data_IF_358104401162
#
_entry.id   IF_358104401162
#
_cell.length_a   1.000
_cell.length_b   1.000
_cell.length_c   1.000
_cell.angle_alpha   90.00
_cell.angle_beta   90.00
_cell.angle_gamma   90.00
#
_symmetry.space_group_name_H-M   'P 1'
#
loop_
_entity.id
_entity.type
_entity.pdbx_description
1 polymer ?
#
# COMPACT_ATOMS: atom_id res chain seq x y z
N UNK A 1 -47.56 47.69 40.44
CA UNK A 1 -46.41 48.26 39.05
C UNK A 1 -45.82 46.79 38.59
N UNK A 2 -46.50 46.14 37.61
CA UNK A 2 -46.04 44.96 36.80
C UNK A 2 -45.18 46.22 35.40
N UNK A 3 -43.69 45.64 35.77
CA UNK A 3 -42.50 45.13 34.61
C UNK A 3 -42.92 43.86 33.91
N UNK A 4 -42.95 44.32 32.30
CA UNK A 4 -43.05 43.51 31.11
C UNK A 4 -41.79 43.02 31.43
N UNK A 5 -41.05 42.03 31.26
CA UNK A 5 -39.82 41.88 30.26
C UNK A 5 -39.74 41.06 28.98
N UNK A 6 -39.90 41.89 28.04
CA UNK A 6 -39.72 40.99 26.69
C UNK A 6 -38.71 40.07 26.29
N UNK A 7 -38.72 38.69 25.95
CA UNK A 7 -37.51 38.24 26.02
C UNK A 7 -37.40 37.83 24.19
N UNK A 8 -36.39 38.73 23.45
CA UNK A 8 -36.34 38.51 22.06
C UNK A 8 -35.76 37.32 21.75
N UNK A 9 -35.68 36.84 21.26
CA UNK A 9 -34.75 35.84 21.26
C UNK A 9 -34.23 35.77 19.17
N UNK A 10 -33.26 36.22 19.20
CA UNK A 10 -33.09 36.66 18.03
C UNK A 10 -32.27 34.90 17.43
N UNK A 11 -33.21 34.31 16.21
CA UNK A 11 -32.72 33.14 15.70
C UNK A 11 -31.59 33.69 14.64
N UNK A 12 -30.48 33.34 14.19
CA UNK A 12 -30.01 33.88 13.41
C UNK A 12 -29.27 32.46 13.30
N UNK A 13 -29.93 32.06 11.81
CA UNK A 13 -30.36 30.92 11.02
C UNK A 13 -28.40 31.41 9.94
N UNK A 14 -27.48 30.71 10.58
CA UNK A 14 -26.24 30.47 9.30
C UNK A 14 -26.62 29.32 8.78
N UNK A 15 -26.85 29.63 7.55
CA UNK A 15 -26.95 28.83 6.67
C UNK A 15 -25.46 28.35 6.03
N UNK A 16 -24.74 27.51 7.09
CA UNK A 16 -23.48 27.34 6.70
C UNK A 16 -23.39 26.07 5.52
N UNK A 17 -22.90 26.95 4.31
CA UNK A 17 -22.51 25.80 3.14
C UNK A 17 -21.74 24.21 3.76
N UNK A 18 -22.66 23.16 3.87
CA UNK A 18 -22.06 21.87 4.38
C UNK A 18 -20.95 21.67 2.43
N UNK A 19 -19.50 22.45 3.29
CA UNK A 19 -18.96 22.25 2.15
C UNK A 19 -18.34 20.47 2.25
N UNK A 20 -18.97 19.80 1.90
CA UNK A 20 -18.90 18.25 1.41
C UNK A 20 -17.84 18.17 1.67
N UNK A 21 -17.04 17.28 2.87
CA UNK A 21 -15.90 16.40 2.77
C UNK A 21 -15.33 16.15 1.35
N UNK A 22 -15.04 16.07 0.38
CA UNK A 22 -14.21 15.49 -0.22
C UNK A 22 -14.14 14.52 0.20
N UNK A 23 -14.08 13.08 -0.05
CA UNK A 23 -13.76 11.84 0.55
C UNK A 23 -12.11 12.11 0.43
N UNK A 24 -11.16 11.33 1.38
CA UNK A 24 -9.78 11.64 1.15
C UNK A 24 -8.45 10.97 0.28
N UNK A 25 -9.45 10.32 -0.26
CA UNK A 25 -9.11 9.37 -1.72
C UNK A 25 -10.15 9.66 -2.49
N UNK A 26 -10.07 9.82 -4.10
CA UNK A 26 -11.20 9.92 -5.21
C UNK A 26 -11.98 8.45 -5.57
N UNK A 27 -12.35 7.96 -4.66
CA UNK A 27 -12.90 6.78 -4.94
C UNK A 27 -13.73 7.09 -6.88
N UNK A 28 -13.39 5.86 -7.41
CA UNK A 28 -14.02 5.89 -9.08
C UNK A 28 -13.14 6.72 -9.98
N UNK A 29 -11.94 7.47 -9.39
CA UNK A 29 -11.19 8.09 -10.27
C UNK A 29 -10.31 7.52 -10.97
N UNK A 30 -9.94 6.38 -11.14
CA UNK A 30 -8.44 5.41 -10.97
C UNK A 30 -9.82 3.94 -12.14
N UNK A 31 -9.65 3.58 -13.00
CA UNK A 31 -9.53 2.24 -13.48
C UNK A 31 -8.71 1.49 -13.05
N UNK A 32 -9.47 0.08 -12.74
CA UNK A 32 -8.37 -0.78 -12.76
C UNK A 32 -7.28 -1.05 -13.81
N UNK A 33 -6.00 -1.44 -13.79
CA UNK A 33 -5.17 -1.07 -15.06
C UNK A 33 -4.94 -2.15 -15.95
N UNK A 34 -5.88 -3.62 -15.90
CA UNK A 34 -6.11 -4.36 -16.69
C UNK A 34 -7.37 -4.12 -17.28
N UNK A 35 -7.92 -5.24 -18.52
CA UNK A 35 -9.12 -5.67 -18.45
C UNK A 35 -9.11 -7.15 -18.56
N UNK A 36 -8.60 -7.55 -17.26
CA UNK A 36 -8.83 -8.91 -16.86
C UNK A 36 -9.95 -8.65 -15.22
N UNK A 37 -10.33 -10.05 -14.53
CA UNK A 37 -10.84 -9.92 -13.44
C UNK A 37 -9.59 -9.49 -12.43
N UNK A 38 -10.13 -8.57 -11.61
CA UNK A 38 -9.53 -7.65 -10.26
C UNK A 38 -9.08 -8.78 -9.43
N UNK A 39 -7.45 -8.92 -9.59
CA UNK A 39 -6.91 -9.48 -8.16
C UNK A 39 -5.66 -9.37 -8.22
N UNK A 40 -5.04 -9.28 -6.53
CA UNK A 40 -3.43 -8.84 -6.33
C UNK A 40 -2.63 -10.42 -6.25
N UNK A 41 -1.68 -9.79 -5.92
CA UNK A 41 -0.41 -11.14 -5.40
C UNK A 41 -0.23 -10.75 -3.96
N UNK A 42 -0.15 -8.90 -3.87
CA UNK A 42 0.50 -8.18 -2.69
C UNK A 42 0.07 -6.85 -2.72
N UNK A 43 -0.08 -6.63 -1.51
CA UNK A 43 -0.62 -5.19 -1.33
C UNK A 43 0.24 -4.08 -0.72
N UNK A 44 0.08 -2.76 -0.67
CA UNK A 44 1.14 -2.08 0.23
C UNK A 44 1.20 -1.79 1.75
N UNK A 45 2.36 -2.14 2.13
CA UNK A 45 2.34 -2.38 3.47
C UNK A 45 3.04 -3.88 3.90
N UNK A 46 2.64 -5.02 2.82
CA UNK A 46 3.16 -5.96 3.28
C UNK A 46 4.79 -6.03 3.37
N UNK A 47 5.05 -6.81 4.44
CA UNK A 47 6.61 -6.85 4.56
C UNK A 47 7.65 -7.44 3.77
N UNK A 48 8.56 -7.25 3.21
CA UNK A 48 9.76 -7.85 2.71
C UNK A 48 10.72 -7.81 3.36
N UNK A 49 11.85 -8.37 2.48
CA UNK A 49 13.34 -8.46 3.62
C UNK A 49 14.20 -7.11 4.19
N UNK A 50 13.87 -6.46 3.35
CA UNK A 50 14.14 -4.82 4.07
C UNK A 50 13.52 -3.95 3.63
N UNK A 51 12.28 -3.86 3.19
CA UNK A 51 11.64 -2.66 2.82
C UNK A 51 10.11 -3.05 2.64
N UNK A 52 9.17 -1.85 2.82
CA UNK A 52 7.70 -2.50 2.62
C UNK A 52 7.62 -2.98 1.18
N UNK A 53 6.37 -3.67 0.56
CA UNK A 53 5.59 -3.28 -1.20
C UNK A 53 4.84 -2.52 -0.55
N UNK A 54 5.65 -1.19 -2.00
CA UNK A 54 4.75 0.20 -2.47
C UNK A 54 3.53 0.26 -2.85
N UNK A 55 2.65 -0.91 -3.37
CA UNK A 55 1.86 -0.75 -4.23
C UNK A 55 0.94 -2.67 -4.10
N UNK A 56 0.29 -2.37 -5.32
CA UNK A 56 -0.03 -3.70 -5.88
C UNK A 56 0.59 -4.72 -6.65
N UNK A 57 0.59 -5.45 -6.38
CA UNK A 57 1.29 -6.42 -7.06
C UNK A 57 -0.20 -7.51 -8.30
N UNK A 58 -0.50 -6.71 -9.19
CA UNK A 58 -2.08 -7.05 -9.69
C UNK A 58 -1.95 -8.70 -10.62
N UNK A 59 -1.98 -9.24 -10.90
CA UNK A 59 -2.05 -10.73 -11.92
C UNK A 59 -2.26 -10.51 -13.27
N UNK A 60 -1.67 -10.51 -13.49
CA UNK A 60 -1.77 -11.16 -15.71
C UNK A 60 -2.53 -12.16 -15.67
N UNK A 61 -3.03 -13.26 -15.43
CA UNK A 61 -3.70 -14.37 -15.09
C UNK A 61 -2.29 -15.50 -15.61
N UNK A 62 -1.29 -15.30 -15.20
CA UNK A 62 0.39 -15.84 -14.83
C UNK A 62 0.93 -15.79 -16.31
N UNK A 63 0.74 -14.76 -17.44
CA UNK A 63 0.94 -14.33 -18.31
C UNK A 63 1.39 -13.51 -18.44
N UNK A 64 2.66 -13.08 -19.38
CA UNK A 64 2.78 -12.05 -19.73
C UNK A 64 2.46 -11.34 -20.76
N UNK A 65 2.53 -10.24 -21.88
CA UNK A 65 1.82 -9.70 -22.60
C UNK A 65 0.45 -9.65 -22.49
N UNK A 66 0.06 -9.34 -21.10
CA UNK A 66 -1.37 -8.79 -21.26
C UNK A 66 -0.98 -7.06 -21.24
N UNK A 67 -2.57 -6.58 -21.70
CA UNK A 67 -2.73 -5.06 -22.03
C UNK A 67 -2.82 -3.97 -20.93
N UNK A 68 -2.06 -3.50 -20.72
CA UNK A 68 -2.13 -2.06 -19.77
C UNK A 68 -2.54 -0.66 -19.83
N UNK A 69 -3.36 -0.86 -19.22
CA UNK A 69 -3.87 0.59 -19.49
C UNK A 69 -3.84 1.87 -18.74
N UNK A 70 -3.96 2.87 -18.97
CA UNK A 70 -4.12 4.00 -17.71
C UNK A 70 -5.30 4.10 -16.74
N UNK A 71 -4.63 4.13 -15.53
CA UNK A 71 -5.95 4.35 -14.68
C UNK A 71 -6.38 5.44 -14.87
N UNK A 72 -6.05 6.48 -15.07
CA UNK A 72 -7.14 7.93 -15.17
C UNK A 72 -6.51 8.90 -16.56
N UNK A 73 -7.01 9.81 -17.21
CA UNK A 73 -6.60 11.08 -17.85
C UNK A 73 -5.14 11.80 -17.26
N UNK A 74 -4.42 12.28 -18.09
CA UNK A 74 -3.10 13.12 -17.57
C UNK A 74 -1.98 13.07 -18.56
N UNK A 75 -0.71 12.52 -18.31
CA UNK A 75 -0.18 12.75 -19.27
C UNK A 75 1.56 11.28 -18.85
N UNK A 76 1.76 10.94 -20.03
CA UNK A 76 3.09 10.50 -19.54
C UNK A 76 4.30 11.19 -19.19
N UNK A 77 4.55 11.05 -17.64
CA UNK A 77 5.45 12.29 -17.19
C UNK A 77 6.98 11.94 -16.77
N UNK A 78 7.10 10.59 -16.56
CA UNK A 78 8.57 9.90 -16.61
C UNK A 78 8.70 8.31 -17.38
N UNK A 79 9.54 7.93 -17.59
CA UNK A 79 10.03 6.74 -17.81
C UNK A 79 11.04 6.32 -17.46
N UNK A 80 11.00 4.87 -16.79
CA UNK A 80 12.36 4.50 -15.93
C UNK A 80 12.65 3.20 -16.45
N UNK A 81 14.22 2.90 -17.57
CA UNK A 81 14.49 2.09 -17.62
C UNK A 81 15.47 1.38 -17.00
N UNK A 82 15.47 0.54 -16.26
CA UNK A 82 16.70 -0.40 -15.34
C UNK A 82 16.58 -1.63 -15.38
N UNK A 83 17.90 -2.65 -15.63
CA UNK A 83 17.97 -3.77 -15.03
C UNK A 83 17.58 -4.76 -14.23
N UNK A 84 17.47 -4.00 -13.14
CA UNK A 84 16.78 -4.44 -11.59
C UNK A 84 15.83 -3.44 -11.35
N UNK A 85 15.18 -3.61 -10.39
CA UNK A 85 14.12 -2.69 -9.66
C UNK A 85 13.21 -2.94 -10.16
N UNK A 86 12.25 -1.91 -10.43
CA UNK A 86 10.85 -1.48 -11.60
C UNK A 86 11.23 -2.73 -12.98
N UNK A 87 12.13 -2.63 -13.41
CA UNK A 87 12.39 -3.24 -14.97
C UNK A 87 12.04 -1.86 -15.87
N UNK A 88 11.21 -2.18 -16.56
CA UNK A 88 10.85 -0.81 -17.31
C UNK A 88 9.07 -0.31 -16.80
N UNK A 89 9.02 0.62 -16.72
CA UNK A 89 7.79 1.30 -15.63
C UNK A 89 7.77 2.91 -16.47
N UNK A 90 6.54 3.19 -15.97
CA UNK A 90 5.60 4.20 -16.73
C UNK A 90 5.16 5.21 -15.63
N UNK A 91 5.23 5.98 -15.85
CA UNK A 91 4.72 7.45 -14.47
C UNK A 91 4.08 8.37 -15.48
N UNK A 92 2.55 8.43 -14.61
CA UNK A 92 1.21 9.36 -15.19
C UNK A 92 1.21 10.22 -14.00
N UNK A 93 1.21 11.50 -14.77
CA UNK A 93 0.98 12.73 -13.30
C UNK A 93 -0.42 12.93 -14.04
N UNK A 94 -1.51 13.72 -13.09
CA UNK A 94 -2.95 13.58 -13.23
C UNK A 94 -3.02 14.85 -12.68
N UNK A 95 -3.99 15.37 -13.30
CA UNK A 95 -4.62 16.92 -12.81
C UNK A 95 -5.26 16.82 -11.40
N UNK A 96 -5.04 15.66 -10.62
CA UNK A 96 -5.67 15.64 -9.45
C UNK A 96 -4.36 15.99 -8.29
N UNK A 97 -3.53 16.01 -9.08
CA UNK A 97 -2.08 16.01 -7.86
C UNK A 97 -1.50 14.84 -7.49
N UNK A 98 -2.15 13.69 -8.67
CA UNK A 98 -1.37 12.85 -8.16
C UNK A 98 -0.81 11.66 -9.02
N UNK A 99 -0.01 10.74 -9.01
CA UNK A 99 0.92 10.06 -10.33
C UNK A 99 0.55 8.34 -9.85
N UNK A 100 0.22 7.74 -11.47
CA UNK A 100 0.64 6.21 -11.14
C UNK A 100 1.26 6.00 -11.97
N UNK A 101 1.96 4.52 -11.17
CA UNK A 101 3.45 3.90 -11.69
C UNK A 101 2.70 2.43 -12.29
N UNK A 102 3.55 2.32 -13.45
CA UNK A 102 2.73 0.91 -13.58
C UNK A 102 4.56 0.06 -14.14
N UNK A 103 4.84 -0.72 -13.30
CA UNK A 103 6.25 -1.54 -13.97
C UNK A 103 5.86 -2.88 -14.05
N UNK A 104 7.12 -3.25 -14.40
CA UNK A 104 7.91 -4.60 -14.52
C UNK A 104 6.70 -5.19 -16.30
N UNK A 105 6.83 -3.71 -16.91
CA UNK A 105 6.47 -3.74 -18.09
C UNK A 105 7.27 -4.51 -19.11
N UNK A 106 7.02 -5.11 -20.40
CA UNK A 106 7.57 -5.55 -21.23
C UNK A 106 7.79 -4.26 -22.62
N UNK A 107 6.99 -3.90 -23.67
CA UNK A 107 6.90 -3.30 -24.67
C UNK A 107 5.83 -1.94 -24.16
N UNK A 108 6.41 -0.77 -24.40
CA UNK A 108 5.33 0.07 -24.64
C UNK A 108 4.70 0.22 -25.72
N UNK A 109 3.30 1.31 -25.08
CA UNK A 109 2.77 1.28 -27.06
C UNK A 109 3.77 1.77 -27.91
N UNK A 110 3.47 2.03 -29.06
CA UNK A 110 4.64 2.06 -30.24
C UNK A 110 5.16 3.27 -30.46
N UNK A 111 4.61 4.22 -30.47
CA UNK A 111 5.00 5.58 -30.10
C UNK A 111 5.95 5.89 -29.34
N UNK A 112 6.02 5.49 -27.96
CA UNK A 112 6.49 5.89 -27.00
C UNK A 112 7.60 5.22 -26.65
N UNK A 113 7.79 3.65 -27.46
CA UNK A 113 8.96 2.42 -27.58
C UNK A 113 10.07 3.62 -28.27
N UNK A 114 9.27 3.67 -29.42
CA UNK A 114 9.67 4.04 -30.62
C UNK A 114 10.91 5.47 -30.21
N UNK A 115 10.04 6.26 -29.61
CA UNK A 115 10.83 7.16 -28.94
C UNK A 115 12.05 7.25 -28.12
N UNK A 116 11.86 6.24 -26.62
CA UNK A 116 12.51 5.46 -25.69
C UNK A 116 13.73 4.82 -26.69
N UNK A 117 13.57 4.28 -27.43
CA UNK A 117 14.43 3.16 -28.38
C UNK A 117 15.11 4.89 -28.89
N UNK A 118 15.31 5.48 -29.91
CA UNK A 118 16.14 6.36 -30.07
C UNK A 118 16.74 7.18 -29.18
N UNK A 119 16.04 7.31 -28.02
CA UNK A 119 16.98 7.95 -26.48
C UNK A 119 18.16 7.06 -26.36
N UNK A 120 18.03 5.88 -26.04
CA UNK A 120 18.49 4.97 -25.91
C UNK A 120 19.95 4.83 -26.74
N UNK A 121 19.55 5.07 -27.58
CA UNK A 121 20.69 4.90 -28.80
C UNK A 121 21.86 6.08 -28.50
N UNK A 122 20.80 7.14 -29.19
CA UNK A 122 21.66 8.37 -28.89
C UNK A 122 21.85 8.93 -27.36
N UNK A 123 22.01 7.94 -26.50
CA UNK A 123 22.70 8.57 -25.52
C UNK A 123 23.53 6.98 -24.97
N UNK A 124 23.61 6.08 -25.77
CA UNK A 124 24.45 4.75 -25.91
C UNK A 124 24.10 4.22 -24.49
N UNK A 125 23.16 3.90 -24.49
CA UNK A 125 22.53 3.23 -22.79
C UNK A 125 21.23 2.77 -23.05
N UNK A 126 20.88 1.58 -22.09
CA UNK A 126 19.79 0.91 -22.01
C UNK A 126 19.48 1.35 -20.94
N UNK A 127 19.89 1.72 -19.95
CA UNK A 127 19.14 2.56 -18.96
C UNK A 127 19.46 3.79 -18.90
N UNK A 128 17.67 4.06 -18.75
CA UNK A 128 17.57 5.60 -19.59
C UNK A 128 16.34 5.99 -17.72
N UNK A 129 16.55 7.44 -17.63
CA UNK A 129 15.24 8.03 -16.97
C UNK A 129 14.76 9.15 -18.32
N UNK A 130 14.12 9.09 -18.25
CA UNK A 130 13.05 10.29 -19.24
C UNK A 130 12.13 11.03 -18.86
N UNK A 131 11.91 12.48 -18.58
CA UNK A 131 10.93 13.07 -18.29
C UNK A 131 9.97 14.10 -19.38
N UNK A 132 8.62 13.83 -19.42
CA UNK A 132 8.10 14.61 -20.12
C UNK A 132 7.47 15.53 -19.85
N UNK A 133 6.99 16.36 -20.80
CA UNK A 133 6.05 17.79 -20.61
C UNK A 133 4.73 17.38 -20.60
N UNK A 134 3.76 18.19 -20.08
CA UNK A 134 2.42 17.42 -20.32
C UNK A 134 1.55 17.18 -21.52
N UNK A 135 2.25 17.90 -22.84
CA UNK A 135 1.69 18.06 -23.73
C UNK A 135 2.27 16.85 -24.96
N UNK A 136 3.74 16.09 -24.38
CA UNK A 136 4.33 14.95 -25.43
C UNK A 136 3.39 13.81 -25.28
N UNK A 137 2.92 13.32 -24.47
CA UNK A 137 2.29 11.96 -24.05
C UNK A 137 0.99 11.98 -23.27
N UNK A 138 0.02 12.81 -24.31
CA UNK A 138 -1.46 12.93 -22.98
C UNK A 138 -1.67 11.46 -23.24
N UNK A 139 -2.19 11.02 -22.43
CA UNK A 139 -3.19 10.06 -22.09
C UNK A 139 -4.29 10.46 -21.56
N UNK A 140 -6.14 9.29 -21.90
CA UNK A 140 -7.24 9.23 -21.21
C UNK A 140 -6.83 7.82 -20.51
N UNK A 141 -8.28 8.09 -19.39
CA UNK A 141 -8.67 7.33 -18.75
C UNK A 141 -9.08 5.82 -19.88
N UNK A 142 -8.33 4.63 -19.28
CA UNK A 142 -8.48 3.31 -20.41
C UNK A 142 -7.61 3.52 -21.57
N UNK A 143 -6.47 4.36 -21.80
CA UNK A 143 -5.92 4.48 -22.81
C UNK A 143 -4.68 3.32 -22.74
N UNK A 144 -4.23 2.36 -24.27
CA UNK A 144 -3.52 1.44 -23.72
C UNK A 144 -2.06 2.12 -23.84
N UNK A 145 -1.57 1.63 -22.78
CA UNK A 145 0.32 2.35 -22.82
C UNK A 145 1.39 1.11 -22.65
N UNK A 146 1.12 -0.34 -22.36
CA UNK A 146 2.09 -0.95 -22.29
C UNK A 146 1.26 -2.57 -22.47
N UNK A 147 2.53 -3.43 -22.79
CA UNK A 147 2.24 -4.58 -22.53
C UNK A 147 3.05 -5.03 -21.06
N UNK A 148 2.01 -5.97 -19.77
CA UNK A 148 2.75 -6.43 -19.08
C UNK A 148 3.90 -6.89 -19.27
N UNK A 149 4.86 -7.60 -18.40
CA UNK A 149 5.82 -8.11 -18.27
C UNK A 149 6.20 -9.06 -17.39
N UNK A 150 7.75 -9.17 -17.35
CA UNK A 150 8.14 -9.40 -16.19
C UNK A 150 10.00 -9.11 -15.47
N UNK A 151 9.69 -8.06 -16.70
CA UNK A 151 11.09 -7.23 -16.33
C UNK A 151 11.38 -6.54 -15.02
N UNK A 152 13.12 -6.25 -15.09
CA UNK A 152 13.60 -6.07 -13.68
C UNK A 152 13.52 -6.95 -12.52
N UNK A 153 13.49 -6.37 -11.46
CA UNK A 153 13.38 -7.47 -10.31
C UNK A 153 11.89 -8.11 -9.84
N UNK A 154 11.59 -9.51 -10.56
CA UNK A 154 10.41 -9.73 -10.33
C UNK A 154 10.38 -11.02 -10.46
N UNK A 155 9.53 -11.85 -9.62
CA UNK A 155 9.76 -13.38 -9.48
C UNK A 155 8.74 -13.99 -10.59
N UNK A 156 7.98 -13.53 -11.05
CA UNK A 156 6.83 -13.59 -12.16
C UNK A 156 6.00 -12.51 -12.87
N UNK A 157 5.01 -13.23 -13.90
CA UNK A 157 4.24 -11.96 -14.20
C UNK A 157 3.35 -11.31 -13.55
N UNK A 158 3.29 -10.06 -13.55
CA UNK A 158 2.50 -9.48 -13.15
C UNK A 158 2.25 -7.74 -13.41
N UNK A 159 1.82 -6.97 -12.99
CA UNK A 159 1.89 -5.23 -13.35
C UNK A 159 1.92 -4.65 -11.68
N UNK A 160 3.39 -4.37 -11.53
CA UNK A 160 3.43 -3.36 -10.31
C UNK A 160 2.84 -2.46 -10.45
N UNK A 161 1.72 -2.08 -9.48
CA UNK A 161 1.05 -0.83 -9.44
C UNK A 161 0.85 0.03 -8.25
N UNK A 162 1.25 1.72 -8.19
CA UNK A 162 1.23 2.50 -7.49
C UNK A 162 0.16 3.55 -7.62
N UNK A 163 -0.35 4.58 -6.57
CA UNK A 163 -0.70 5.74 -6.91
C UNK A 163 0.41 6.61 -5.90
N UNK A 164 0.73 7.09 -5.83
CA UNK A 164 1.60 8.32 -5.32
C UNK A 164 0.92 10.00 -5.37
N UNK A 165 1.34 10.63 -4.77
CA UNK A 165 1.46 12.11 -4.27
C UNK A 165 2.74 12.79 -5.36
N UNK A 166 1.89 13.06 -6.40
CA UNK A 166 3.13 13.78 -6.98
C UNK A 166 3.94 15.07 -6.75
N UNK A 167 3.27 15.83 -5.51
CA UNK A 167 4.41 16.83 -4.80
C UNK A 167 5.36 16.13 -3.81
N UNK A 168 5.05 14.99 -3.01
CA UNK A 168 5.63 14.44 -2.47
C UNK A 168 6.46 12.75 -2.82
N UNK A 169 5.99 12.32 -3.53
CA UNK A 169 6.45 11.06 -4.41
C UNK A 169 6.08 9.85 -3.19
N UNK A 170 4.92 10.20 -2.14
CA UNK A 170 4.52 9.36 -0.60
C UNK A 170 3.85 8.47 -1.57
N UNK A 171 4.04 7.20 -1.49
CA UNK A 171 2.98 5.87 -2.35
C UNK A 171 1.80 5.93 -0.89
N UNK A 172 0.75 5.78 -1.51
CA UNK A 172 -0.07 6.29 -1.08
C UNK A 172 -1.31 4.12 -1.17
N UNK A 173 -1.64 4.22 -0.53
CA UNK A 173 -2.49 2.82 -0.51
C UNK A 173 -3.18 2.83 -1.11
N UNK A 174 -3.37 2.14 -2.39
CA UNK A 174 -4.41 1.79 -3.66
C UNK A 174 -5.37 1.24 -2.98
N UNK A 175 -5.49 0.54 -2.28
CA UNK A 175 -6.92 0.33 -1.56
C UNK A 175 -7.96 1.26 -1.12
N UNK A 176 -6.89 2.37 -0.95
CA UNK A 176 -8.26 3.42 -0.34
C UNK A 176 -9.14 4.36 -1.34
N UNK A 177 -8.69 3.87 -2.51
CA UNK A 177 -9.36 4.91 -3.73
C UNK A 177 -10.38 3.80 -4.67
N UNK A 178 -10.89 2.85 -3.76
CA UNK A 178 -12.53 1.88 -4.20
C UNK A 178 -12.22 1.17 -5.49
N UNK A 179 -10.98 0.30 -5.44
CA UNK A 179 -10.67 -0.41 -6.22
C UNK A 179 -11.49 -1.96 -6.36
N UNK A 180 -11.59 -2.51 -7.04
CA UNK A 180 -12.83 -3.37 -7.47
C UNK A 180 -12.21 -4.32 -6.71
N UNK A 181 -11.58 -4.97 -6.11
CA UNK A 181 -11.31 -5.85 -4.88
C UNK A 181 -12.71 -5.87 -3.71
N UNK A 182 -12.88 -7.29 -3.74
CA UNK A 182 -13.66 -7.34 -2.45
C UNK A 182 -13.16 -8.06 -1.62
N UNK A 183 -13.22 -7.75 0.03
CA UNK A 183 -12.49 -8.18 1.19
C UNK A 183 -13.29 -8.49 2.16
N UNK A 184 -14.04 -9.38 2.06
CA UNK A 184 -14.83 -10.28 3.39
C UNK A 184 -13.78 -11.67 3.73
N UNK A 185 -12.50 -11.36 3.83
CA UNK A 185 -11.73 -12.17 5.05
C UNK A 185 -11.04 -11.51 6.09
N UNK A 186 -11.27 -12.21 7.30
CA UNK A 186 -10.44 -11.26 8.60
C UNK A 186 -9.23 -12.09 8.69
N UNK A 187 -8.27 -11.02 8.89
CA UNK A 187 -6.92 -11.21 8.85
C UNK A 187 -6.41 -12.88 10.01
N UNK A 188 -5.46 -13.01 9.53
CA UNK A 188 -5.00 -14.06 10.26
C UNK A 188 -3.87 -14.15 11.54
N UNK A 189 -4.19 -14.05 12.43
CA UNK A 189 -2.78 -14.18 13.35
C UNK A 189 -2.62 -15.55 13.43
N UNK A 190 -0.90 -15.33 13.10
CA UNK A 190 -0.26 -16.52 13.22
C UNK A 190 0.68 -16.63 14.85
N UNK A 191 1.25 -15.67 14.88
CA UNK A 191 2.15 -15.78 16.29
C UNK A 191 1.87 -14.47 16.70
N UNK A 192 1.79 -14.57 18.49
CA UNK A 192 1.77 -13.54 19.62
C UNK A 192 3.08 -13.90 20.24
N UNK A 193 3.65 -12.76 20.73
CA UNK A 193 5.00 -12.84 21.53
C UNK A 193 5.23 -11.61 22.26
N UNK A 194 5.70 -11.95 23.36
CA UNK A 194 5.89 -10.81 24.81
C UNK A 194 7.15 -10.48 24.89
N UNK A 195 7.54 -9.19 24.84
CA UNK A 195 8.88 -8.83 25.56
C UNK A 195 8.60 -8.05 26.60
N UNK A 196 10.11 -8.76 27.72
CA UNK A 196 10.65 -7.75 28.56
C UNK A 196 10.92 -6.27 28.30
N UNK A 197 10.37 -5.32 28.24
CA UNK A 197 10.92 -3.85 27.83
C UNK A 197 11.55 -3.14 29.19
N UNK A 198 11.90 -3.82 30.20
CA UNK A 198 13.39 -3.30 30.77
C UNK A 198 14.39 -3.66 30.36
N UNK A 199 14.79 -4.36 28.83
CA UNK A 199 15.28 -5.10 28.36
C UNK A 199 15.41 -4.38 26.84
N UNK A 200 16.26 -4.31 26.09
CA UNK A 200 16.47 -4.15 24.51
C UNK A 200 16.01 -5.45 24.05
N UNK A 201 15.31 -5.12 23.16
CA UNK A 201 14.85 -6.43 22.11
C UNK A 201 15.96 -6.67 21.39
N UNK A 202 17.05 -6.27 21.50
CA UNK A 202 18.08 -7.03 20.91
C UNK A 202 19.02 -8.18 21.42
N UNK A 203 18.69 -7.70 22.98
CA UNK A 203 19.56 -8.52 23.95
C UNK A 203 18.17 -10.11 24.83
N UNK A 204 17.60 -9.80 24.41
CA UNK A 204 16.39 -11.02 24.60
C UNK A 204 15.84 -11.98 23.55
N UNK A 205 15.17 -12.69 23.77
CA UNK A 205 14.11 -13.45 22.53
C UNK A 205 12.81 -13.29 22.76
N UNK A 206 11.70 -12.96 21.58
CA UNK A 206 10.36 -13.60 21.99
C UNK A 206 9.95 -14.94 22.58
N UNK A 207 9.26 -13.96 23.73
CA UNK A 207 8.89 -15.50 24.47
C UNK A 207 7.26 -15.27 23.22
N UNK A 208 6.84 -16.45 23.04
CA UNK A 208 5.71 -16.94 22.19
C UNK A 208 4.40 -17.23 23.48
N UNK A 209 3.41 -17.11 22.69
CA UNK A 209 2.30 -17.22 23.76
C UNK A 209 1.32 -17.94 22.99
N UNK A 210 1.14 -19.22 23.36
CA UNK A 210 -0.15 -19.65 22.91
C UNK A 210 -1.34 -19.40 22.66
N UNK A 211 -1.62 -19.17 21.04
CA UNK A 211 -3.21 -18.65 20.58
C UNK A 211 -3.81 -19.56 20.18
N UNK A 212 -5.26 -19.69 20.14
CA UNK A 212 -5.82 -20.40 19.65
C UNK A 212 -6.98 -19.60 18.95
N UNK A 213 -7.43 -20.16 17.67
CA UNK A 213 -8.60 -19.32 16.74
C UNK A 213 -9.82 -19.73 17.62
N UNK A 214 -10.81 -19.16 18.03
CA UNK A 214 -12.06 -18.82 18.26
C UNK A 214 -13.49 -17.89 17.37
N UNK A 215 -13.78 -19.07 16.37
CA UNK A 215 -14.35 -17.90 15.51
C UNK A 215 -13.55 -16.89 15.17
N UNK A 216 -14.05 -15.81 14.49
CA UNK A 216 -13.08 -14.70 13.94
C UNK A 216 -12.07 -13.92 14.87
N UNK A 217 -12.06 -15.16 15.91
CA UNK A 217 -10.94 -13.88 16.62
C UNK A 217 -9.87 -14.89 17.43
N UNK A 218 -8.61 -14.37 17.86
CA UNK A 218 -7.61 -15.28 18.74
C UNK A 218 -7.35 -14.98 20.08
N UNK A 219 -7.64 -16.01 21.04
CA UNK A 219 -7.34 -15.86 21.87
C UNK A 219 -6.60 -17.18 22.65
N UNK A 220 -6.23 -16.75 23.92
CA UNK A 220 -5.59 -17.90 24.96
C UNK A 220 -5.91 -18.97 25.30
N UNK A 221 -7.30 -19.85 24.91
CA UNK A 221 -7.63 -20.56 24.74
C UNK A 221 -8.50 -21.45 26.10
N UNK A 222 -7.95 -21.87 26.82
CA UNK A 222 -8.75 -22.59 27.94
C UNK A 222 -7.63 -21.91 29.36
N UNK A 223 -6.74 -20.93 29.03
CA UNK A 223 -6.01 -20.13 29.83
C UNK A 223 -6.44 -19.21 29.68
N UNK A 224 -6.72 -18.30 30.63
CA UNK A 224 -7.37 -16.83 31.50
C UNK A 224 -6.73 -15.90 31.45
N UNK A 225 -5.64 -16.01 32.24
CA UNK A 225 -4.53 -15.61 32.34
C UNK A 225 -3.09 -15.52 31.57
N UNK A 226 -2.54 -14.81 31.21
CA UNK A 226 -0.81 -14.89 31.05
C UNK A 226 -0.40 -14.17 32.13
N UNK A 227 0.64 -15.51 32.61
CA UNK A 227 1.10 -14.63 33.89
C UNK A 227 2.70 -14.97 33.40
N UNK A 228 3.25 -13.14 34.43
CA UNK A 228 4.73 -12.72 33.32
C UNK A 228 5.03 -12.53 35.13
N UNK A 229 6.46 -12.11 34.82
CA UNK A 229 7.11 -11.63 35.88
C UNK A 229 8.07 -10.29 35.59
N UNK A 230 7.42 -9.81 34.13
CA UNK A 230 8.14 -8.23 33.76
C UNK A 230 7.00 -7.30 33.88
N UNK A 231 8.08 -6.55 34.69
CA UNK A 231 7.27 -4.69 34.71
C UNK A 231 7.46 -4.29 33.94
N UNK A 232 7.63 -4.21 33.00
CA UNK A 232 7.58 -3.31 31.26
C UNK A 232 7.27 -4.91 30.38
N UNK A 233 6.23 -4.56 29.47
CA UNK A 233 6.03 -5.26 28.47
C UNK A 233 5.32 -5.17 27.33
N UNK A 234 6.00 -5.23 25.75
CA UNK A 234 4.93 -5.37 24.78
C UNK A 234 5.36 -6.60 23.99
N UNK A 235 4.21 -6.36 23.10
CA UNK A 235 3.96 -6.98 21.93
C UNK A 235 3.97 -7.44 20.85
N UNK A 236 4.34 -8.85 19.86
CA UNK A 236 4.99 -8.45 18.91
C UNK A 236 3.73 -9.45 18.12
N UNK A 237 3.62 -9.53 16.75
CA UNK A 237 2.28 -10.44 16.32
C UNK A 237 2.95 -10.39 14.98
N UNK A 238 2.53 -11.87 14.57
CA UNK A 238 2.61 -12.04 12.99
C UNK A 238 1.37 -12.04 12.57
N UNK A 239 0.74 -11.25 11.58
CA UNK A 239 -0.42 -11.60 10.68
C UNK A 239 -0.07 -11.22 9.83
N UNK A 240 -1.27 -11.84 9.03
CA UNK A 240 -1.17 -11.41 7.14
C UNK A 240 -2.60 -10.97 6.90
N UNK A 241 -3.07 -10.42 5.87
CA UNK A 241 -4.55 -10.92 5.68
C UNK A 241 -4.66 -11.12 4.05
N UNK A 242 -5.91 -11.49 3.79
CA UNK A 242 -6.32 -12.12 1.99
C UNK A 242 -7.40 -11.47 1.75
N UNK A 243 -7.04 -10.62 0.40
CA UNK A 243 -8.43 -10.44 -0.32
C UNK A 243 -8.99 -11.57 -0.61
N UNK A 244 -10.33 -11.34 -0.85
CA UNK A 244 -11.39 -12.73 -0.75
C UNK A 244 -11.23 -13.63 -2.47
N UNK A 245 -11.07 -14.66 -2.62
CA UNK A 245 -10.96 -15.83 -3.61
C UNK A 245 -9.36 -15.56 -3.96
N UNK A 246 -8.72 -15.23 -2.91
CA UNK A 246 -7.14 -14.76 -3.12
C UNK A 246 -6.42 -16.18 -1.73
N UNK A 247 -5.39 -17.09 -2.57
CA UNK A 247 -4.75 -17.75 -1.13
C UNK A 247 -3.18 -16.67 -0.62
N UNK A 248 -2.82 -15.89 -1.40
CA UNK A 248 -1.38 -14.91 -1.21
C UNK A 248 -1.97 -14.27 0.51
N UNK A 249 -0.81 -13.97 0.95
CA UNK A 249 -0.70 -13.50 2.23
C UNK A 249 -0.43 -12.06 1.78
N UNK A 250 -1.45 -11.15 2.26
CA UNK A 250 -1.19 -9.75 1.87
C UNK A 250 -1.15 -9.15 3.68
N UNK A 251 -0.12 -7.81 3.22
CA UNK A 251 0.51 -7.06 4.60
C UNK A 251 -1.38 -6.97 5.02
N UNK A 252 -0.98 -6.65 6.40
CA UNK A 252 -1.87 -6.17 6.91
C UNK A 252 -2.23 -4.58 7.01
N UNK A 253 -3.58 -3.71 6.99
CA UNK A 253 -3.96 -2.53 6.68
C UNK A 253 -3.18 -2.12 8.34
N UNK A 254 -3.64 -2.00 9.35
CA UNK A 254 -3.67 -1.63 10.72
C UNK A 254 -3.69 -2.86 11.88
N UNK A 255 -3.25 -2.35 12.91
CA UNK A 255 -3.14 -3.17 14.18
C UNK A 255 -3.73 -2.53 15.13
N UNK A 256 -4.06 -2.68 16.53
CA UNK A 256 -4.13 -1.74 17.46
C UNK A 256 -4.61 -2.18 18.80
N UNK A 257 -3.49 -1.59 20.07
CA UNK A 257 -3.40 -2.04 21.18
C UNK A 257 -4.04 -1.36 22.11
N UNK A 258 -5.13 -2.20 23.00
CA UNK A 258 -6.02 -2.12 23.76
C UNK A 258 -5.78 -2.48 25.11
N UNK A 259 -5.83 -1.68 26.26
CA UNK A 259 -5.43 -1.74 27.50
C UNK A 259 -6.64 -1.31 28.39
N UNK A 260 -7.54 -2.08 28.89
CA UNK A 260 -8.73 -2.11 29.49
C UNK A 260 -9.76 -1.06 28.76
N UNK A 261 -9.62 -1.32 27.62
CA UNK A 261 -10.81 -0.94 26.71
C UNK A 261 -9.91 0.25 26.22
N UNK A 262 -8.91 1.43 26.81
CA UNK A 262 -7.92 2.20 26.05
C UNK A 262 -7.50 2.34 24.69
N UNK A 263 -7.41 2.87 23.84
CA UNK A 263 -6.26 2.79 22.83
C UNK A 263 -5.13 3.12 23.19
N UNK A 264 -4.20 2.59 23.26
CA UNK A 264 -2.54 2.62 24.26
C UNK A 264 -1.47 2.93 22.97
N UNK A 265 -1.66 1.85 21.42
CA UNK A 265 -0.50 1.97 21.11
C UNK A 265 -1.39 1.63 19.11
N UNK A 266 -0.60 1.40 17.86
CA UNK A 266 -1.07 1.08 16.82
C UNK A 266 -0.61 1.95 15.81
N UNK A 267 -1.08 1.15 14.40
CA UNK A 267 0.03 1.91 13.01
C UNK A 267 -1.82 1.70 12.29
N UNK A 268 -1.33 2.37 11.42
CA UNK A 268 -2.62 2.19 10.19
C UNK A 268 -1.42 2.94 9.00
N UNK A 269 -1.32 1.65 7.98
CA UNK A 269 -0.91 1.61 6.60
C UNK A 269 -1.21 2.93 5.48
N UNK A 270 -1.48 3.89 5.52
CA UNK A 270 -2.18 4.98 4.89
C UNK A 270 -1.62 5.33 3.06
N UNK A 271 -0.33 5.25 3.58
CA UNK A 271 1.05 5.64 2.91
C UNK A 271 2.03 5.50 3.25
N UNK A 272 3.46 5.18 2.84
CA UNK A 272 4.90 5.44 2.80
C UNK A 272 5.73 5.62 1.59
N UNK A 273 6.61 6.46 2.66
CA UNK A 273 7.78 7.26 1.29
C UNK A 273 9.17 6.22 0.94
N UNK A 274 9.67 6.18 -0.25
CA UNK A 274 10.89 5.35 -0.45
C UNK A 274 11.73 5.51 0.75
N UNK A 275 11.99 6.30 0.90
CA UNK A 275 13.15 7.23 1.88
C UNK A 275 12.93 6.04 3.04
N UNK A 276 11.54 6.17 3.25
CA UNK A 276 11.15 5.70 5.09
C UNK A 276 11.08 4.13 5.14
N UNK A 277 11.18 3.40 3.74
CA UNK A 277 11.06 2.06 3.27
C UNK A 277 11.45 0.68 3.88
N UNK A 278 12.99 1.59 4.21
CA UNK A 278 13.70 0.17 5.33
C UNK A 278 13.60 0.67 6.66
N UNK A 279 12.71 1.94 7.07
CA UNK A 279 12.30 1.27 8.73
C UNK A 279 11.29 0.35 9.10
N UNK A 280 10.78 -0.01 7.66
CA UNK A 280 10.23 -1.68 7.93
C UNK A 280 10.55 -2.34 9.24
N UNK A 281 12.39 -2.32 8.83
CA UNK A 281 13.70 -3.13 9.54
C UNK A 281 12.92 -2.85 11.38
N UNK A 282 12.87 -1.70 11.46
CA UNK A 282 12.43 -1.02 12.99
C UNK A 282 10.87 -1.65 13.09
N UNK A 283 10.37 -1.72 12.19
CA UNK A 283 8.50 -2.23 12.69
C UNK A 283 8.48 -4.04 13.57
N UNK A 284 9.96 -4.11 12.63
CA UNK A 284 10.19 -5.78 12.90
C UNK A 284 11.16 -6.74 14.08
N UNK A 285 10.74 -7.89 14.91
CA UNK A 285 12.46 -7.99 15.43
C UNK A 285 13.29 -8.60 14.39
N UNK A 286 14.00 -7.63 14.45
CA UNK A 286 15.26 -7.71 12.92
C UNK A 286 16.03 -8.56 13.51
N UNK A 287 16.26 -9.21 14.56
CA UNK A 287 17.53 -9.93 14.96
C UNK A 287 16.39 -11.29 15.02
N UNK A 288 15.41 -11.49 15.45
CA UNK A 288 14.61 -12.43 15.12
C UNK A 288 14.78 -13.36 13.48
N UNK A 289 14.16 -12.37 12.95
CA UNK A 289 14.01 -12.34 11.60
C UNK A 289 15.28 -12.52 10.70
N UNK A 290 16.60 -11.88 10.89
CA UNK A 290 17.54 -11.67 10.58
C UNK A 290 18.47 -13.33 11.01
N UNK A 291 18.02 -14.10 12.16
CA UNK A 291 18.64 -15.27 12.05
C UNK A 291 17.58 -16.50 11.85
N UNK A 292 17.07 -16.19 10.94
CA UNK A 292 16.14 -17.18 10.52
C UNK A 292 14.67 -17.55 10.90
N UNK A 293 14.29 -16.34 11.75
CA UNK A 293 13.03 -16.61 12.41
C UNK A 293 12.34 -15.95 11.22
N UNK A 294 10.55 -15.42 11.55
CA UNK A 294 10.03 -15.03 10.86
C UNK A 294 9.86 -13.38 11.17
N UNK A 295 9.10 -12.88 10.46
CA UNK A 295 8.29 -11.02 11.14
C UNK A 295 7.49 -11.32 12.54
N UNK A 296 7.98 -10.61 13.26
CA UNK A 296 7.72 -10.58 14.70
C UNK A 296 7.00 -9.07 14.50
#
# INVERSE_FOLDING_TARGET
MYRKIGLILLLSIISGLAISQSSRYPKGYFRWPLNLKPEIVANLGELRSNHWHMGLDIRTAQKENQQVFAAAGGYISKIRIEPGGFGRAIYINHPNGLTTLYAHLNDFYPELETYVTQQQYAQQTWRIELNFSPRQFPVNKGTFIAYSGNTGGSAGPHVHFEIRDTRTDKCLNPLLFGFPLQDNVPPTVVRLAMYDRAKSVYDQKPQFIPIKKMGNSYGLGRASVLKTSFDKLSFAITAYDRISGSNNQDGIYSAKLFVDERLVDGFEIDSVSYDETAYMNAHIDFKHDYNGGGFL
#
